data_IF_484086698096
#
_entry.id   IF_484086698096
#
_cell.length_a   1.000
_cell.length_b   1.000
_cell.length_c   1.000
_cell.angle_alpha   90.00
_cell.angle_beta   90.00
_cell.angle_gamma   90.00
#
_symmetry.space_group_name_H-M   'P 1'
#
loop_
_entity.id
_entity.type
_entity.pdbx_description
1 polymer ?
#
# COMPACT_ATOMS: atom_id res chain seq x y z
N UNK A 1 10.04 8.71 25.61
CA UNK A 1 9.07 9.59 24.44
C UNK A 1 8.14 8.24 23.99
N UNK A 2 7.14 8.32 23.56
CA UNK A 2 5.99 7.50 22.90
C UNK A 2 6.51 7.47 21.40
N UNK A 3 6.71 6.41 20.45
CA UNK A 3 6.94 6.35 19.13
C UNK A 3 5.58 5.21 18.60
N UNK A 4 5.15 6.20 17.11
CA UNK A 4 4.55 5.29 16.62
C UNK A 4 5.02 4.07 15.53
N UNK A 5 4.41 3.01 15.65
CA UNK A 5 4.67 1.61 14.92
C UNK A 5 3.39 1.23 14.18
N UNK A 6 3.77 1.10 12.81
CA UNK A 6 2.91 -0.04 12.05
C UNK A 6 2.98 -1.63 12.02
N UNK A 7 2.30 -2.73 11.95
CA UNK A 7 2.85 -3.51 12.26
C UNK A 7 1.99 -4.14 10.68
N UNK A 8 1.97 -4.78 9.82
CA UNK A 8 1.45 -5.25 8.90
C UNK A 8 1.59 -7.13 8.58
N UNK A 9 0.37 -7.35 8.67
CA UNK A 9 -0.23 -8.87 9.04
C UNK A 9 0.13 -9.58 7.30
N UNK A 10 1.20 -9.56 6.76
CA UNK A 10 1.49 -10.54 5.61
C UNK A 10 0.56 -11.53 4.78
N UNK A 11 -0.17 -11.81 6.48
CA UNK A 11 -0.56 -13.38 5.83
C UNK A 11 -2.22 -13.40 5.37
N UNK A 12 -2.57 -12.06 6.10
CA UNK A 12 -3.88 -11.56 5.86
C UNK A 12 -4.31 -10.52 4.96
N UNK A 13 -3.00 -10.24 3.79
CA UNK A 13 -3.04 -9.76 2.88
C UNK A 13 -3.74 -9.94 1.73
N UNK A 14 -4.82 -9.32 0.63
CA UNK A 14 -5.74 -10.14 -0.06
C UNK A 14 -5.52 -9.27 -1.38
N UNK A 15 -4.64 -8.16 -1.48
CA UNK A 15 -4.67 -7.15 -2.59
C UNK A 15 -5.38 -6.65 -3.01
N UNK A 16 -6.84 -6.03 -1.81
CA UNK A 16 -7.91 -5.43 -1.83
C UNK A 16 -7.97 -3.52 -2.45
N UNK A 17 -6.23 -3.34 -2.54
CA UNK A 17 -6.19 -2.03 -2.51
C UNK A 17 -7.01 -1.00 -1.80
N UNK A 18 -6.96 -1.50 -0.87
CA UNK A 18 -8.22 -0.45 0.05
C UNK A 18 -6.99 0.63 0.59
N UNK A 19 -5.32 0.27 1.19
CA UNK A 19 -4.83 1.41 1.52
C UNK A 19 -4.24 2.16 0.39
N UNK A 20 -4.19 1.49 -0.36
CA UNK A 20 -3.75 2.53 -1.75
C UNK A 20 -4.61 3.68 -2.39
N UNK A 21 -5.94 3.46 -2.07
CA UNK A 21 -6.77 4.03 -2.35
C UNK A 21 -7.51 4.76 -1.70
N UNK A 22 -7.23 4.10 0.13
CA UNK A 22 -7.41 5.05 0.85
C UNK A 22 -5.87 6.85 0.50
N UNK A 23 -5.07 6.32 0.21
CA UNK A 23 -3.82 7.48 0.46
C UNK A 23 -4.51 7.98 -0.93
N UNK A 24 -4.32 7.62 -1.73
CA UNK A 24 -5.23 8.23 -3.13
C UNK A 24 -5.86 9.17 -2.50
N UNK A 25 -6.92 8.84 -1.89
CA UNK A 25 -8.48 9.60 -1.48
C UNK A 25 -7.98 10.82 -1.03
N UNK A 26 -7.23 10.76 0.45
CA UNK A 26 -6.29 11.26 1.22
C UNK A 26 -5.99 12.38 0.54
N UNK A 27 -4.73 12.09 -0.79
CA UNK A 27 -3.61 12.76 -0.55
C UNK A 27 -4.03 14.01 -2.32
N UNK A 28 -4.85 13.10 -3.12
CA UNK A 28 -4.75 13.13 -4.74
C UNK A 28 -6.01 14.85 -4.79
N UNK A 29 -5.51 15.90 -5.45
CA UNK A 29 -6.11 16.86 -5.26
C UNK A 29 -6.33 17.85 -4.07
N UNK A 30 -5.61 17.27 -3.18
CA UNK A 30 -5.55 17.85 -1.71
C UNK A 30 -4.13 18.19 -0.84
N UNK A 31 -3.80 19.43 -0.87
CA UNK A 31 -2.50 19.83 -0.36
C UNK A 31 -2.68 19.79 1.07
N UNK A 32 -1.73 19.57 1.98
CA UNK A 32 -1.48 19.25 3.66
C UNK A 32 -0.03 20.10 3.86
N UNK A 33 -0.02 21.58 3.60
CA UNK A 33 1.17 22.35 4.21
C UNK A 33 1.36 22.41 5.63
N UNK A 34 2.80 22.14 6.25
CA UNK A 34 3.93 22.07 5.36
C UNK A 34 4.80 20.29 5.28
N UNK A 35 3.78 19.53 4.89
CA UNK A 35 3.61 18.32 5.01
C UNK A 35 3.76 17.80 3.94
N UNK A 36 2.97 17.92 2.86
CA UNK A 36 2.86 17.03 1.35
C UNK A 36 2.29 18.25 0.78
N UNK A 37 2.78 18.51 -1.05
CA UNK A 37 1.12 18.59 -1.49
C UNK A 37 0.63 17.89 -2.36
N UNK A 38 -0.76 17.83 -2.96
CA UNK A 38 -1.18 16.77 -3.72
C UNK A 38 -0.74 16.07 -4.66
N UNK A 39 -1.05 14.69 -3.75
CA UNK A 39 -0.59 13.41 -4.98
C UNK A 39 -0.96 13.25 -6.39
N UNK A 40 -0.24 12.95 -7.17
CA UNK A 40 -0.06 12.84 -9.07
C UNK A 40 -1.40 11.65 -9.04
N UNK A 41 -2.57 12.32 -10.15
CA UNK A 41 -3.24 11.15 -10.43
C UNK A 41 -3.12 9.84 -10.87
N UNK A 42 -1.64 10.04 -11.68
CA UNK A 42 -1.63 8.59 -12.07
C UNK A 42 -0.16 7.91 -11.63
N UNK A 43 0.64 6.87 -11.49
CA UNK A 43 1.61 6.72 -11.48
C UNK A 43 2.25 6.61 -9.88
N UNK A 44 2.05 7.42 -9.17
CA UNK A 44 2.59 7.38 -8.05
C UNK A 44 1.77 6.61 -6.85
N UNK A 45 2.38 5.09 -6.34
CA UNK A 45 2.15 4.24 -5.06
C UNK A 45 3.13 4.62 -3.66
N UNK A 46 2.56 6.25 -2.94
CA UNK A 46 3.11 5.64 -1.51
C UNK A 46 2.70 5.10 -0.51
N UNK A 47 1.77 4.45 -0.81
CA UNK A 47 1.26 3.21 -0.44
C UNK A 47 1.29 2.18 -1.49
N UNK A 48 2.39 1.05 -1.62
CA UNK A 48 2.62 0.33 -2.70
C UNK A 48 2.10 -0.97 -2.17
N UNK A 49 1.80 -2.28 -2.77
CA UNK A 49 1.70 -3.32 -2.52
C UNK A 49 2.47 -4.26 -3.90
N UNK A 50 3.48 -4.71 -3.32
CA UNK A 50 4.01 -5.84 -4.06
C UNK A 50 3.56 -7.25 -3.94
N UNK A 51 3.64 -8.07 -5.36
CA UNK A 51 2.84 -9.26 -5.50
C UNK A 51 4.19 -9.81 -5.95
N UNK A 52 3.82 -11.34 -5.28
CA UNK A 52 4.98 -12.46 -5.76
C UNK A 52 3.97 -14.06 -5.32
N UNK A 53 3.98 -14.65 -6.96
CA UNK A 53 3.64 -15.87 -6.78
C UNK A 53 4.70 -16.89 -6.37
N UNK A 54 4.49 -17.94 -6.20
CA UNK A 54 5.35 -18.83 -5.38
C UNK A 54 4.87 -20.37 -6.32
N UNK A 55 5.82 -21.32 -6.00
CA UNK A 55 5.17 -23.00 -6.63
C UNK A 55 4.91 -23.02 -7.88
N UNK A 56 4.09 -23.84 -8.50
CA UNK A 56 3.62 -24.59 -9.58
C UNK A 56 2.77 -25.01 -9.84
N UNK A 57 1.54 -24.57 -10.60
CA UNK A 57 0.57 -25.81 -10.88
C UNK A 57 1.04 -27.34 -10.62
N UNK A 58 -0.34 -28.26 -10.08
CA UNK A 58 -1.53 -27.26 -9.00
C UNK A 58 -1.27 -26.65 -7.61
N UNK A 59 0.15 -26.94 -7.15
CA UNK A 59 0.51 -26.19 -5.88
C UNK A 59 1.22 -24.51 -5.88
N UNK A 60 0.42 -23.66 -6.53
CA UNK A 60 0.60 -22.65 -6.55
C UNK A 60 0.18 -22.33 -5.11
N UNK A 61 0.93 -20.58 -4.83
CA UNK A 61 0.64 -19.93 -3.82
C UNK A 61 0.66 -18.43 -4.29
N UNK A 62 0.39 -17.46 -3.62
CA UNK A 62 0.41 -15.64 -4.06
C UNK A 62 0.62 -15.06 -2.40
N UNK A 63 1.75 -14.51 -2.43
CA UNK A 63 1.84 -13.45 -1.08
C UNK A 63 2.07 -11.55 -1.79
N UNK A 64 1.41 -10.87 -1.08
CA UNK A 64 1.35 -9.39 -1.13
C UNK A 64 2.16 -8.91 -0.22
N UNK A 65 2.47 -7.86 -0.56
CA UNK A 65 3.56 -6.94 0.35
C UNK A 65 3.55 -5.66 0.48
N UNK A 66 2.37 -4.90 1.11
CA UNK A 66 2.38 -3.44 1.71
C UNK A 66 3.21 -3.02 1.84
N UNK A 67 3.92 -1.94 1.12
CA UNK A 67 5.15 -1.39 1.34
C UNK A 67 4.42 0.73 1.72
N UNK A 68 4.02 1.12 2.66
CA UNK A 68 3.77 2.38 2.95
C UNK A 68 5.01 3.58 2.79
#
# INVERSE_FOLDING_TARGET
MKKWNLVIDISKCHDCNNCFLSCKDEYFENDFPPYSVAQPRHGHRWMNIMRKERGQYPKVDVAYLPIP
#
